data_IF_656288078643
#
_entry.id   IF_656288078643
#
_cell.length_a   1.000
_cell.length_b   1.000
_cell.length_c   1.000
_cell.angle_alpha   90.00
_cell.angle_beta   90.00
_cell.angle_gamma   90.00
#
_symmetry.space_group_name_H-M   'P 1'
#
loop_
_entity.id
_entity.type
_entity.pdbx_description
1 polymer ?
#
# COMPACT_ATOMS: atom_id res chain seq x y z
N UNK A 1 -16.24 29.62 -25.21
CA UNK A 1 -16.48 28.48 -24.82
C UNK A 1 -15.11 27.65 -24.88
N UNK A 2 -14.50 27.70 -26.32
CA UNK A 2 -13.28 26.36 -26.15
C UNK A 2 -12.23 27.01 -25.52
N UNK A 3 -12.09 28.19 -24.88
CA UNK A 3 -10.94 28.94 -24.11
C UNK A 3 -11.57 28.21 -22.97
N UNK A 4 -12.64 27.81 -22.04
CA UNK A 4 -13.44 27.32 -20.45
C UNK A 4 -13.06 26.12 -20.76
N UNK A 5 -13.46 25.29 -22.05
CA UNK A 5 -13.41 23.73 -22.01
C UNK A 5 -11.58 23.64 -22.08
N UNK A 6 -10.82 24.61 -22.36
CA UNK A 6 -9.55 24.29 -22.61
C UNK A 6 -8.91 24.30 -20.83
N UNK A 7 -9.44 25.34 -20.52
CA UNK A 7 -9.05 25.74 -19.25
C UNK A 7 -9.34 24.13 -18.19
N UNK A 8 -10.36 23.62 -18.34
CA UNK A 8 -11.38 22.55 -18.01
C UNK A 8 -10.83 21.33 -17.95
N UNK A 9 -9.95 21.23 -19.07
CA UNK A 9 -9.13 19.71 -19.32
C UNK A 9 -7.57 20.12 -18.96
N UNK A 10 -7.32 21.53 -18.51
CA UNK A 10 -6.03 21.30 -18.17
C UNK A 10 -5.81 21.14 -16.17
N UNK A 11 -7.33 21.12 -15.78
CA UNK A 11 -7.44 20.74 -14.15
C UNK A 11 -7.47 19.91 -14.20
N UNK A 12 -8.06 18.81 -14.91
CA UNK A 12 -8.32 17.52 -14.90
C UNK A 12 -7.12 16.95 -15.11
N UNK A 13 -5.52 17.48 -15.37
CA UNK A 13 -4.35 16.64 -15.81
C UNK A 13 -3.81 16.55 -13.90
N UNK A 14 -4.05 17.26 -12.82
CA UNK A 14 -3.73 17.65 -11.55
C UNK A 14 -4.09 16.65 -10.39
N UNK A 15 -5.21 15.53 -10.78
CA UNK A 15 -5.42 14.94 -9.94
C UNK A 15 -5.27 13.49 -9.77
N UNK A 16 -3.85 13.05 -10.20
CA UNK A 16 -2.91 12.29 -9.71
C UNK A 16 -1.64 12.88 -9.91
N UNK A 17 -1.76 13.32 -8.94
CA UNK A 17 -0.02 14.56 -8.33
C UNK A 17 0.60 13.61 -7.05
N UNK A 18 2.12 13.79 -7.12
CA UNK A 18 2.55 13.25 -6.10
C UNK A 18 2.20 14.18 -4.97
N UNK A 19 2.14 13.49 -3.33
CA UNK A 19 2.67 14.52 -2.04
C UNK A 19 3.49 15.75 -2.36
N UNK A 20 3.75 16.53 -1.75
CA UNK A 20 4.72 17.11 -1.71
C UNK A 20 6.11 16.75 -1.51
N UNK A 21 6.27 15.95 -0.59
CA UNK A 21 7.68 15.54 -0.25
C UNK A 21 8.04 14.35 -1.78
N UNK A 22 7.15 14.07 -2.56
CA UNK A 22 7.46 13.30 -3.36
C UNK A 22 7.49 14.17 -4.99
N UNK A 23 7.47 15.25 -5.01
CA UNK A 23 7.01 16.10 -5.75
C UNK A 23 8.68 15.92 -7.12
N UNK A 24 8.37 16.04 -8.31
CA UNK A 24 9.38 15.58 -9.09
C UNK A 24 10.06 14.28 -9.39
N UNK A 25 9.35 13.27 -8.43
CA UNK A 25 10.27 11.63 -8.42
C UNK A 25 9.07 11.05 -9.29
N UNK A 26 9.75 10.54 -10.66
CA UNK A 26 8.81 9.53 -11.25
C UNK A 26 8.34 8.27 -10.66
N UNK A 27 6.80 7.86 -10.75
CA UNK A 27 6.65 6.78 -10.27
C UNK A 27 6.74 5.38 -10.81
N UNK A 28 6.84 4.38 -10.05
CA UNK A 28 7.37 3.19 -10.36
C UNK A 28 5.81 2.68 -9.89
N UNK A 29 5.24 1.82 -11.14
CA UNK A 29 3.83 1.51 -11.44
C UNK A 29 3.91 -0.42 -11.14
N UNK A 30 3.30 -0.96 -9.57
CA UNK A 30 3.08 -1.79 -9.34
C UNK A 30 1.97 -2.59 -9.20
N UNK A 31 1.51 -3.22 -9.45
CA UNK A 31 0.00 -3.94 -9.11
C UNK A 31 0.43 -5.36 -8.19
N UNK A 32 -0.67 -5.03 -6.95
CA UNK A 32 -0.74 -5.91 -6.01
C UNK A 32 -1.88 -6.16 -5.52
N UNK A 33 -2.82 -7.82 -5.91
CA UNK A 33 -3.50 -8.13 -5.80
C UNK A 33 -4.92 -7.29 -6.39
N UNK A 34 -4.80 -7.20 -7.56
CA UNK A 34 -6.04 -6.40 -8.24
C UNK A 34 -5.53 -4.30 -7.81
N UNK A 35 -4.87 -4.39 -6.75
CA UNK A 35 -4.71 -2.79 -6.95
C UNK A 35 -3.37 -2.42 -7.28
N UNK A 36 -3.47 -1.24 -8.31
CA UNK A 36 -2.36 -0.77 -9.08
C UNK A 36 -2.04 0.82 -8.04
N UNK A 37 -0.57 0.61 -7.51
CA UNK A 37 -0.11 1.51 -7.34
C UNK A 37 1.09 2.16 -8.43
N UNK A 38 0.91 3.67 -7.96
CA UNK A 38 1.94 4.88 -8.76
C UNK A 38 3.11 4.80 -7.32
N UNK A 39 4.52 4.12 -6.97
CA UNK A 39 5.17 4.18 -5.64
C UNK A 39 6.21 4.93 -6.33
N UNK A 40 6.37 5.89 -5.13
CA UNK A 40 7.67 6.80 -5.07
C UNK A 40 8.51 6.59 -4.06
N UNK A 41 10.03 6.82 -4.02
CA UNK A 41 10.34 6.24 -3.06
C UNK A 41 11.57 7.88 -2.88
N UNK A 42 11.67 8.68 -1.25
CA UNK A 42 11.89 9.79 -1.22
C UNK A 42 12.98 9.32 0.30
N UNK A 43 14.62 8.37 -0.10
CA UNK A 43 15.12 7.72 0.95
C UNK A 43 14.62 7.04 1.79
N UNK A 44 14.38 7.48 3.54
CA UNK A 44 13.34 6.38 4.22
C UNK A 44 11.93 7.14 4.30
N UNK A 45 11.21 7.26 2.96
CA UNK A 45 9.89 7.34 2.57
C UNK A 45 9.36 6.73 1.59
N UNK A 46 8.14 6.69 1.18
CA UNK A 46 7.98 6.04 0.14
C UNK A 46 6.20 6.31 0.60
N UNK A 47 5.94 7.08 -0.87
CA UNK A 47 4.28 7.42 -1.17
C UNK A 47 3.98 5.96 -2.11
N UNK A 48 2.25 5.24 -1.78
CA UNK A 48 1.95 4.59 -2.95
C UNK A 48 0.82 5.51 -2.74
N UNK A 49 0.14 5.86 -4.31
CA UNK A 49 -0.71 6.41 -5.09
C UNK A 49 -1.32 5.41 -5.82
N UNK A 50 -2.87 5.05 -5.12
CA UNK A 50 -3.92 4.05 -6.39
C UNK A 50 -3.86 4.54 -7.37
N UNK A 51 -4.16 4.02 -8.21
CA UNK A 51 -4.31 4.38 -10.09
C UNK A 51 -5.59 3.70 -10.69
N UNK A 52 -5.72 3.30 -9.71
CA UNK A 52 -7.41 2.25 -10.90
C UNK A 52 -8.01 2.72 -9.96
N UNK A 53 -9.58 2.83 -10.67
CA UNK A 53 -10.85 2.25 -9.95
C UNK A 53 -11.09 0.83 -9.45
N UNK A 54 -11.45 0.73 -7.98
CA UNK A 54 -11.59 -0.28 -7.50
C UNK A 54 -12.39 0.35 -5.94
N UNK A 55 -13.51 -0.66 -5.74
CA UNK A 55 -14.46 -0.77 -4.22
C UNK A 55 -13.54 -0.84 -3.39
N UNK A 56 -13.10 0.35 -2.14
CA UNK A 56 -12.40 -0.02 -1.48
C UNK A 56 -13.16 0.80 -0.20
N UNK A 57 -13.96 0.51 0.42
CA UNK A 57 -14.41 1.74 1.38
C UNK A 57 -14.12 1.43 2.79
N UNK A 58 -12.65 0.70 3.06
CA UNK A 58 -11.88 0.87 4.62
C UNK A 58 -10.56 0.85 4.03
N UNK A 59 -9.74 1.68 4.53
CA UNK A 59 -7.97 1.12 4.10
C UNK A 59 -7.36 0.44 4.73
N UNK A 60 -8.05 -0.92 5.35
CA UNK A 60 -7.25 -1.83 5.95
C UNK A 60 -6.86 -2.95 5.00
N UNK A 61 -7.65 -3.08 4.12
CA UNK A 61 -7.43 -4.26 2.95
C UNK A 61 -6.30 -3.43 2.08
N UNK A 62 -6.44 -2.33 1.53
CA UNK A 62 -5.46 -1.48 0.53
C UNK A 62 -4.01 -0.91 1.26
N UNK A 63 -3.83 -0.81 2.73
CA UNK A 63 -2.61 -0.17 3.38
C UNK A 63 -1.81 -1.68 3.64
N UNK A 64 -2.25 -2.89 3.06
CA UNK A 64 -1.13 -4.06 3.58
C UNK A 64 -0.99 -4.38 2.01
N UNK A 65 -1.58 -3.76 0.92
CA UNK A 65 -1.15 -4.04 -0.62
C UNK A 65 -0.28 -2.62 -0.61
N UNK A 66 -0.75 -1.32 -0.15
CA UNK A 66 0.65 -0.48 -1.08
C UNK A 66 1.72 -0.62 0.06
N UNK A 67 1.49 -1.21 1.53
CA UNK A 67 2.84 -1.60 2.28
C UNK A 67 4.16 -2.57 1.07
N UNK A 68 3.45 -3.38 1.04
CA UNK A 68 3.91 -4.72 0.11
C UNK A 68 4.23 -3.65 -1.28
N UNK A 69 3.63 -3.11 -2.21
CA UNK A 69 4.33 -2.63 -2.98
C UNK A 69 5.34 -1.57 -2.66
N UNK A 70 5.13 -0.65 -1.63
CA UNK A 70 6.41 -0.06 -0.86
C UNK A 70 7.80 -0.34 -0.95
N UNK A 71 7.50 -1.67 -0.33
CA UNK A 71 8.55 -2.06 0.35
C UNK A 71 9.39 -3.17 -1.47
N UNK A 72 8.69 -3.50 -1.97
CA UNK A 72 8.91 -4.38 -3.62
C UNK A 72 9.40 -2.90 -4.23
N UNK A 73 9.30 -1.88 -4.48
CA UNK A 73 9.89 -0.63 -4.66
C UNK A 73 11.19 -0.26 -4.45
N UNK A 74 11.13 0.13 -2.60
CA UNK A 74 12.18 0.58 -2.51
C UNK A 74 13.54 -0.47 -1.73
N UNK A 75 13.31 -2.01 -1.68
CA UNK A 75 13.70 -2.70 -1.39
C UNK A 75 14.21 -3.06 0.40
N UNK A 76 12.98 -1.67 1.08
CA UNK A 76 13.15 -1.69 2.27
C UNK A 76 12.19 -2.46 3.04
N UNK A 77 12.27 -2.44 4.81
CA UNK A 77 11.68 -2.83 5.18
C UNK A 77 10.46 -1.21 5.55
N UNK A 78 9.51 -1.81 5.53
CA UNK A 78 8.12 -1.10 5.90
C UNK A 78 7.91 -0.45 7.29
N UNK A 79 7.93 0.16 8.14
CA UNK A 79 8.00 0.19 9.74
C UNK A 79 6.67 1.13 9.96
N UNK A 80 6.19 1.96 8.90
CA UNK A 80 4.31 2.62 9.76
C UNK A 80 4.07 2.71 8.26
N UNK A 81 2.71 2.90 8.03
CA UNK A 81 1.60 3.45 7.37
C UNK A 81 0.76 4.34 7.65
N UNK A 82 0.59 5.00 6.63
CA UNK A 82 -0.43 6.41 7.17
C UNK A 82 -1.20 6.80 5.82
N UNK A 83 -2.05 7.42 6.04
CA UNK A 83 -3.17 8.21 4.73
C UNK A 83 -4.43 7.16 4.66
N UNK A 84 -5.12 6.59 3.55
CA UNK A 84 -6.11 6.42 2.79
C UNK A 84 -5.76 5.66 1.59
N UNK A 85 -7.16 4.70 1.75
CA UNK A 85 -7.77 3.80 -0.04
C UNK A 85 -6.76 4.65 -1.08
N UNK A 86 -6.72 5.65 -1.27
CA UNK A 86 -6.39 5.92 -2.40
C UNK A 86 -5.09 6.93 -2.28
N UNK A 87 -4.25 7.43 -1.49
CA UNK A 87 -2.55 7.75 -1.20
C UNK A 87 -2.36 7.23 0.29
N UNK A 88 -1.38 6.33 0.38
CA UNK A 88 -0.65 5.85 1.31
C UNK A 88 0.80 6.09 1.20
N UNK A 89 1.20 7.06 2.62
CA UNK A 89 2.65 6.96 2.77
C UNK A 89 3.43 5.70 3.48
N UNK A 90 4.97 5.59 4.10
CA UNK A 90 5.57 4.68 4.88
C UNK A 90 6.78 5.69 4.95
N UNK A 91 7.19 4.98 6.23
CA UNK A 91 8.53 4.94 6.53
C UNK A 91 9.11 3.74 6.75
N UNK A 92 10.64 4.08 6.26
CA UNK A 92 11.20 2.72 5.72
C UNK A 92 12.24 2.80 6.61
N UNK A 93 12.74 1.30 6.39
CA UNK A 93 14.17 1.29 7.22
C UNK A 93 15.20 0.49 6.42
N UNK A 94 15.61 1.48 5.78
CA UNK A 94 17.13 0.87 4.52
C UNK A 94 18.20 0.43 5.13
N UNK A 95 18.34 0.92 6.07
CA UNK A 95 19.93 0.01 6.98
C UNK A 95 20.01 -0.95 6.85
N UNK A 96 20.80 -1.89 5.92
CA UNK A 96 21.37 -3.02 6.09
C UNK A 96 21.19 -4.28 7.29
N UNK A 97 20.06 -4.54 8.60
CA UNK A 97 19.20 -5.32 9.12
C UNK A 97 18.22 -5.74 7.96
N UNK A 98 18.18 -7.04 7.50
CA UNK A 98 17.08 -8.14 7.37
C UNK A 98 16.33 -8.36 8.55
N UNK A 99 15.49 -8.43 8.15
CA UNK A 99 14.45 -8.79 9.05
C UNK A 99 14.87 -9.62 9.94
N UNK A 100 14.67 -9.98 10.81
CA UNK A 100 14.81 -11.73 12.09
C UNK A 100 13.76 -12.90 11.22
N UNK A 101 13.21 -11.97 10.50
CA UNK A 101 12.18 -13.10 9.77
C UNK A 101 12.70 -13.33 8.27
N UNK A 102 12.78 -14.35 8.07
CA UNK A 102 13.45 -14.55 6.50
C UNK A 102 11.77 -14.10 5.35
N UNK A 103 12.03 -13.16 4.44
CA UNK A 103 11.25 -12.82 3.49
C UNK A 103 11.13 -13.38 2.32
N UNK A 104 10.29 -14.08 1.91
CA UNK A 104 9.80 -15.18 0.64
C UNK A 104 10.74 -14.41 -0.54
N UNK A 105 11.68 -14.77 -1.28
CA UNK A 105 11.85 -14.39 -2.64
C UNK A 105 11.12 -15.24 -3.63
N UNK A 106 9.95 -15.17 -3.56
CA UNK A 106 9.07 -16.12 -4.49
C UNK A 106 7.66 -16.18 -4.31
N UNK A 107 6.31 -16.82 -5.16
CA UNK A 107 5.24 -16.90 -4.96
C UNK A 107 5.38 -18.01 -3.54
N UNK A 108 4.52 -17.47 -2.54
CA UNK A 108 4.49 -18.45 -1.31
C UNK A 108 2.96 -18.77 -0.80
N UNK A 109 3.01 -20.04 -0.71
CA UNK A 109 1.92 -20.24 -0.42
C UNK A 109 2.00 -19.54 1.49
N UNK A 110 0.76 -19.47 2.18
CA UNK A 110 0.72 -18.90 3.25
C UNK A 110 0.14 -20.55 4.42
N UNK A 111 0.17 -20.90 4.89
CA UNK A 111 -0.77 -21.54 5.97
C UNK A 111 -0.82 -20.82 6.83
N UNK A 112 -2.47 -20.58 7.59
CA UNK A 112 -3.05 -19.13 8.19
C UNK A 112 -3.38 -20.41 9.39
N UNK A 113 -3.61 -19.93 10.54
CA UNK A 113 -4.10 -20.84 11.73
C UNK A 113 -5.24 -19.68 12.20
N UNK A 114 -6.41 -19.38 12.39
CA UNK A 114 -7.24 -19.13 12.93
C UNK A 114 -6.45 -18.80 14.96
N UNK A 115 -6.76 -17.72 14.99
CA UNK A 115 -6.32 -17.69 16.61
C UNK A 115 -7.00 -16.50 17.26
N UNK A 116 -8.84 -16.36 17.26
CA UNK A 116 -9.50 -15.54 17.28
C UNK A 116 -10.74 -16.27 17.86
N UNK A 117 -11.04 -17.60 17.46
CA UNK A 117 -12.13 -18.74 17.83
C UNK A 117 -12.47 -19.43 18.84
N UNK A 118 -11.44 -19.03 19.80
CA UNK A 118 -11.29 -20.17 21.16
C UNK A 118 -11.47 -19.22 22.57
N UNK A 119 -11.62 -17.69 22.42
CA UNK A 119 -11.88 -17.27 23.63
C UNK A 119 -13.33 -16.38 23.23
N UNK A 120 -14.32 -17.39 22.98
CA UNK A 120 -15.86 -17.03 23.05
C UNK A 120 -16.22 -16.51 24.13
N UNK A 121 -16.87 -15.30 24.47
CA UNK A 121 -18.17 -15.22 24.22
C UNK A 121 -18.86 -13.71 23.74
N UNK A 122 -18.55 -13.10 22.40
CA UNK A 122 -19.19 -12.23 22.01
C UNK A 122 -20.58 -13.48 20.83
N UNK A 123 -21.32 -13.19 20.65
CA UNK A 123 -22.15 -14.00 19.70
C UNK A 123 -22.03 -12.25 18.98
N UNK A 124 -21.61 -12.41 18.03
CA UNK A 124 -21.21 -11.92 16.62
C UNK A 124 -19.76 -10.85 16.50
N UNK A 125 -18.82 -11.14 17.14
CA UNK A 125 -17.62 -10.69 16.96
C UNK A 125 -17.18 -10.70 15.12
N UNK A 126 -16.56 -9.34 14.20
CA UNK A 126 -17.32 -9.23 13.41
C UNK A 126 -16.05 -9.67 12.77
N UNK A 127 -14.80 -10.17 13.04
CA UNK A 127 -13.47 -11.03 11.92
C UNK A 127 -12.79 -12.16 12.86
N UNK A 128 -12.71 -12.82 12.42
CA UNK A 128 -11.99 -13.86 12.43
C UNK A 128 -10.29 -13.59 12.34
N UNK A 129 -9.37 -13.59 13.14
CA UNK A 129 -7.86 -13.01 13.91
C UNK A 129 -7.49 -14.33 12.97
N UNK A 130 -6.11 -14.35 12.23
CA UNK A 130 -5.25 -15.61 11.42
C UNK A 130 -4.05 -14.67 11.99
N UNK A 131 -3.23 -16.21 12.23
CA UNK A 131 -1.66 -16.39 11.90
C UNK A 131 -1.27 -16.78 11.22
N UNK A 132 -0.33 -15.99 10.34
CA UNK A 132 0.19 -17.07 8.64
C UNK A 132 1.62 -16.98 8.93
N UNK A 133 1.80 -18.12 8.48
CA UNK A 133 2.95 -18.65 8.21
C UNK A 133 3.23 -18.85 6.54
N UNK A 134 4.48 -18.62 6.03
CA UNK A 134 5.07 -19.07 5.07
C UNK A 134 5.70 -20.65 4.79
N UNK A 135 5.11 -21.04 3.75
CA UNK A 135 5.82 -22.44 3.62
C UNK A 135 5.90 -22.89 2.07
#
# INVERSE_FOLDING_TARGET
MIRVLLLSLFLLSACNTAGPEFAGIAPTRVTVDGSAFDVRVAGERAEALRVNPQYAPRFGPIRARAAFAMAQVSGCRVLKIEGDQAQATAVLSCSGRAPDRPIPRGPVSFSCLEIGGLLDEMPNGPYSEYDCDPY
#
